data_IF_583781550100
#
_entry.id   IF_583781550100
#
_cell.length_a   1.000
_cell.length_b   1.000
_cell.length_c   1.000
_cell.angle_alpha   90.00
_cell.angle_beta   90.00
_cell.angle_gamma   90.00
#
_symmetry.space_group_name_H-M   'P 1'
#
loop_
_entity.id
_entity.type
_entity.pdbx_description
1 polymer ?
#
# COMPACT_ATOMS: atom_id res chain seq x y z
N UNK A 1 27.88 0.78 5.05
CA UNK A 1 26.85 1.56 4.73
C UNK A 1 25.95 1.36 3.26
N UNK A 2 24.95 0.78 3.43
CA UNK A 2 24.66 0.79 1.56
C UNK A 2 24.53 2.26 1.32
N UNK A 3 24.62 2.10 -0.17
CA UNK A 3 24.02 3.85 -0.67
C UNK A 3 22.83 3.46 -1.48
N UNK A 4 22.01 4.90 -0.89
CA UNK A 4 20.76 4.57 -1.28
C UNK A 4 20.44 5.01 -2.70
N UNK A 5 20.02 4.26 -3.41
CA UNK A 5 19.23 4.77 -4.94
C UNK A 5 18.21 5.47 -4.63
N UNK A 6 17.61 6.33 -5.96
CA UNK A 6 16.99 7.11 -5.53
C UNK A 6 15.26 6.77 -5.47
N UNK A 7 15.10 5.64 -5.23
CA UNK A 7 14.01 4.88 -4.30
C UNK A 7 14.01 4.54 -3.01
N UNK A 8 15.03 4.29 -2.42
CA UNK A 8 16.28 4.28 -1.15
C UNK A 8 15.54 5.52 -0.70
N UNK A 9 16.00 6.67 -1.63
CA UNK A 9 15.63 7.99 -0.61
C UNK A 9 14.40 8.12 -0.50
N UNK A 10 13.42 7.98 -1.62
CA UNK A 10 12.11 8.12 -1.53
C UNK A 10 11.53 7.33 -0.72
N UNK A 11 11.77 6.52 -0.04
CA UNK A 11 11.09 5.50 1.24
C UNK A 11 11.81 6.78 2.35
N UNK A 12 13.13 6.54 2.19
CA UNK A 12 13.73 7.43 3.64
C UNK A 12 13.01 8.58 3.96
N UNK A 13 12.77 9.80 3.10
CA UNK A 13 11.85 10.55 3.15
C UNK A 13 10.33 10.36 3.83
N UNK A 14 9.67 9.36 3.47
CA UNK A 14 8.72 8.90 3.94
C UNK A 14 8.31 8.57 5.13
N UNK A 15 10.03 8.12 6.09
CA UNK A 15 9.66 7.64 7.00
C UNK A 15 8.70 8.33 8.06
N UNK A 16 9.08 9.53 8.27
CA UNK A 16 8.57 10.53 8.90
C UNK A 16 7.15 10.79 8.84
N UNK A 17 6.64 10.61 7.11
CA UNK A 17 5.39 10.73 7.55
C UNK A 17 4.86 9.29 7.86
N UNK A 18 5.36 8.39 8.10
CA UNK A 18 5.02 7.34 7.87
C UNK A 18 4.51 7.01 9.66
N UNK A 19 5.39 7.80 10.62
CA UNK A 19 5.26 7.94 12.16
C UNK A 19 4.41 9.10 12.32
N UNK A 20 3.36 9.42 12.05
CA UNK A 20 2.73 10.37 11.93
C UNK A 20 1.12 9.55 12.64
N UNK A 21 0.86 9.92 13.64
CA UNK A 21 -0.99 9.48 14.06
C UNK A 21 -1.36 8.43 13.29
N UNK A 22 -2.28 7.39 13.49
CA UNK A 22 -3.10 7.19 13.07
C UNK A 22 -2.53 5.90 11.63
N UNK A 23 -1.13 5.70 11.45
CA UNK A 23 -0.62 5.24 10.43
C UNK A 23 0.13 3.74 10.75
N UNK A 24 0.54 2.71 10.28
CA UNK A 24 0.61 1.65 10.92
C UNK A 24 1.89 1.25 9.60
N UNK A 25 2.65 1.02 10.06
CA UNK A 25 3.88 0.64 8.62
C UNK A 25 4.43 -0.90 8.97
N UNK A 26 4.32 -1.37 7.93
CA UNK A 26 4.93 -3.33 7.78
C UNK A 26 6.11 -3.17 7.06
N UNK A 27 7.44 -4.00 7.76
CA UNK A 27 8.37 -4.17 6.39
C UNK A 27 8.07 -6.17 6.28
N UNK A 28 8.55 -6.14 5.47
CA UNK A 28 8.49 -7.60 4.96
C UNK A 28 10.11 -8.24 4.68
N UNK A 29 10.63 -9.27 5.20
CA UNK A 29 12.20 -9.60 5.50
C UNK A 29 12.34 -11.09 5.02
N UNK A 30 13.17 -11.33 4.45
CA UNK A 30 13.48 -12.39 3.71
C UNK A 30 15.58 -12.62 4.28
N UNK A 31 15.52 -13.61 5.33
CA UNK A 31 16.72 -13.67 6.03
C UNK A 31 17.59 -11.90 6.09
N UNK A 32 17.50 -11.14 6.45
CA UNK A 32 18.43 -10.09 6.90
C UNK A 32 18.27 -9.17 5.96
N UNK A 33 16.87 -9.69 4.74
CA UNK A 33 16.81 -8.61 3.23
C UNK A 33 15.39 -8.14 3.60
N UNK A 34 15.46 -6.60 3.43
CA UNK A 34 14.07 -6.20 3.21
C UNK A 34 14.06 -6.18 1.60
N UNK A 35 12.56 -6.93 1.33
CA UNK A 35 12.05 -7.63 0.61
C UNK A 35 10.48 -6.95 0.03
N UNK A 36 10.01 -6.32 1.25
CA UNK A 36 8.33 -5.40 0.71
C UNK A 36 8.59 -4.33 2.31
N UNK A 37 7.39 -3.55 1.72
CA UNK A 37 7.01 -2.72 2.98
C UNK A 37 5.55 -2.27 2.60
N UNK A 38 4.49 -1.79 3.25
CA UNK A 38 3.43 -1.13 3.26
C UNK A 38 3.23 -0.43 4.57
N UNK A 39 1.97 0.48 4.28
CA UNK A 39 1.31 1.29 5.49
C UNK A 39 0.01 1.70 5.50
N UNK A 40 -0.62 1.44 5.88
CA UNK A 40 -1.91 2.12 6.50
C UNK A 40 -2.03 2.82 7.18
N UNK A 41 -2.89 3.62 6.66
CA UNK A 41 -3.12 5.17 7.52
C UNK A 41 -5.08 5.20 7.77
N UNK A 42 -5.35 5.39 8.68
CA UNK A 42 -6.65 5.42 9.19
C UNK A 42 -7.54 6.82 8.37
N UNK A 43 -8.11 6.78 8.03
CA UNK A 43 -9.13 7.85 7.09
C UNK A 43 -9.95 8.22 8.10
N UNK A 44 -10.68 6.89 8.97
CA UNK A 44 -12.10 6.97 9.31
C UNK A 44 -11.80 6.20 10.18
N UNK A 45 -12.84 5.80 11.30
CA UNK A 45 -13.48 4.38 11.89
C UNK A 45 -13.65 3.45 11.31
N UNK A 46 -14.29 3.48 10.02
CA UNK A 46 -14.37 2.45 8.76
C UNK A 46 -13.52 2.90 7.99
N UNK A 47 -12.59 3.47 7.58
CA UNK A 47 -12.20 3.71 6.11
C UNK A 47 -10.22 3.69 6.31
N UNK A 48 -10.11 2.80 5.84
CA UNK A 48 -8.22 2.87 5.81
C UNK A 48 -7.53 3.33 4.37
N UNK A 49 -7.02 3.94 4.60
CA UNK A 49 -5.85 4.15 3.40
C UNK A 49 -4.09 3.37 3.03
N UNK A 50 -4.34 2.59 2.26
CA UNK A 50 -2.86 2.20 1.87
C UNK A 50 -1.94 2.75 1.32
N UNK A 51 -0.47 2.78 2.00
CA UNK A 51 0.19 4.11 1.27
C UNK A 51 1.92 2.98 1.04
N UNK A 52 2.45 3.53 0.72
CA UNK A 52 3.77 3.38 0.29
C UNK A 52 4.11 1.51 0.84
N UNK A 53 3.30 1.04 -0.39
CA UNK A 53 3.59 -0.28 -0.89
C UNK A 53 5.10 -0.13 -1.79
N UNK A 54 5.82 -1.05 -1.30
CA UNK A 54 7.27 -0.82 -2.11
C UNK A 54 7.84 -2.25 -2.25
N UNK A 55 8.22 -2.91 -3.10
CA UNK A 55 9.08 -3.99 -3.59
C UNK A 55 10.18 -3.61 -4.12
N UNK A 56 11.34 -3.82 -3.76
CA UNK A 56 12.81 -3.70 -4.25
C UNK A 56 12.61 -4.41 -5.89
N UNK A 57 13.34 -3.36 -6.76
CA UNK A 57 12.86 -4.05 -8.36
C UNK A 57 13.69 -5.40 -8.32
N UNK A 58 14.30 -5.95 -7.92
CA UNK A 58 15.14 -7.15 -8.12
C UNK A 58 14.64 -8.27 -7.04
N UNK A 59 13.80 -7.96 -6.48
CA UNK A 59 13.05 -8.80 -5.56
C UNK A 59 11.30 -9.14 -5.66
N UNK A 60 10.95 -8.43 -6.77
CA UNK A 60 9.50 -8.48 -7.53
C UNK A 60 9.18 -9.74 -7.67
N UNK A 61 8.25 -10.04 -7.54
CA UNK A 61 7.71 -11.41 -8.22
C UNK A 61 8.22 -12.77 -6.87
N UNK A 62 8.74 -12.41 -5.82
CA UNK A 62 8.79 -13.09 -4.93
C UNK A 62 7.88 -13.43 -3.85
N UNK A 63 6.55 -12.85 -4.15
CA UNK A 63 5.24 -12.58 -2.96
C UNK A 63 5.56 -11.96 -2.02
N UNK A 64 6.66 -10.83 -1.95
CA UNK A 64 6.59 -10.12 -0.60
C UNK A 64 5.43 -8.70 -1.05
N UNK A 65 4.83 -8.35 -2.28
CA UNK A 65 4.37 -7.42 -2.20
C UNK A 65 2.98 -7.97 -1.85
N UNK A 66 2.35 -9.16 -2.45
CA UNK A 66 0.94 -10.15 -1.72
C UNK A 66 0.50 -10.25 -0.13
N UNK A 67 2.24 -10.54 0.05
CA UNK A 67 2.51 -10.64 1.57
C UNK A 67 2.22 -9.84 2.41
N UNK A 68 2.69 -8.60 2.16
CA UNK A 68 2.07 -6.98 3.12
C UNK A 68 0.53 -6.82 2.55
N UNK A 69 0.58 -6.87 1.27
CA UNK A 69 -0.79 -6.36 1.02
C UNK A 69 -2.00 -7.32 1.98
N UNK A 70 -1.71 -8.68 1.86
CA UNK A 70 -2.59 -9.70 2.22
C UNK A 70 -2.52 -8.92 4.26
N UNK A 71 -1.65 -8.95 4.69
CA UNK A 71 -1.44 -8.40 6.32
C UNK A 71 -2.00 -7.14 6.39
N UNK A 72 -1.95 -6.01 5.29
CA UNK A 72 -3.08 -4.90 5.46
C UNK A 72 -4.06 -5.27 5.36
N UNK A 73 -4.79 -5.89 4.68
CA UNK A 73 -5.98 -6.30 5.00
C UNK A 73 -6.91 -6.81 5.76
N UNK A 74 -5.80 -8.08 6.41
CA UNK A 74 -5.99 -8.03 7.59
C UNK A 74 -6.40 -7.88 9.16
N UNK A 75 -5.33 -6.85 8.77
CA UNK A 75 -5.21 -5.59 9.76
C UNK A 75 -6.75 -4.50 9.46
N UNK A 76 -7.15 -4.10 8.33
CA UNK A 76 -7.52 -3.37 8.51
C UNK A 76 -9.50 -4.09 8.54
N UNK A 77 -9.27 -5.31 8.55
CA UNK A 77 -10.95 -6.62 8.29
C UNK A 77 -10.76 -6.34 10.36
N UNK A 78 -9.52 -6.69 11.02
CA UNK A 78 -9.73 -6.82 12.95
C UNK A 78 -9.95 -5.21 13.23
N UNK A 79 -9.58 -4.22 12.42
CA UNK A 79 -10.04 -3.12 13.10
C UNK A 79 -11.48 -2.74 12.73
N UNK A 80 -12.25 -3.51 11.99
CA UNK A 80 -13.59 -2.86 11.61
C UNK A 80 -13.35 -1.88 9.94
N UNK A 81 -12.80 -1.62 9.61
CA UNK A 81 -12.81 -0.80 8.84
C UNK A 81 -13.67 -1.49 7.64
N UNK A 82 -14.28 -0.88 7.18
CA UNK A 82 -15.67 -1.36 5.97
C UNK A 82 -14.71 -1.16 4.12
N UNK A 83 -13.76 -0.41 4.42
CA UNK A 83 -13.15 -0.19 2.90
C UNK A 83 -12.05 0.12 3.12
N UNK A 84 -10.92 -0.14 2.33
CA UNK A 84 -10.08 0.09 1.86
C UNK A 84 -9.38 0.74 0.76
N UNK A 85 -8.94 2.12 0.76
CA UNK A 85 -8.40 2.64 -0.61
C UNK A 85 -7.12 2.91 -0.60
N UNK A 86 -6.77 3.00 -2.35
CA UNK A 86 -5.10 3.37 -2.52
C UNK A 86 -5.05 4.45 -3.73
N UNK A 87 -4.42 5.19 -3.51
CA UNK A 87 -3.31 5.75 -4.93
C UNK A 87 -2.58 5.39 -5.70
N UNK A 88 -2.18 4.95 -6.67
CA UNK A 88 -1.39 4.59 -7.61
C UNK A 88 -0.81 5.39 -8.98
N UNK A 89 0.18 4.89 -9.19
CA UNK A 89 0.35 5.74 -10.64
C UNK A 89 -0.45 5.20 -11.88
N UNK A 90 -0.45 5.80 -13.26
CA UNK A 90 -1.53 5.47 -13.81
C UNK A 90 0.15 4.82 -15.11
N UNK A 91 0.92 5.33 -14.41
CA UNK A 91 2.27 5.01 -15.79
C UNK A 91 2.42 3.28 -16.22
N UNK A 92 2.20 2.97 -17.35
CA UNK A 92 2.44 1.59 -17.19
C UNK A 92 3.17 0.47 -16.44
N UNK A 93 4.38 1.25 -15.64
CA UNK A 93 5.21 0.67 -14.75
C UNK A 93 4.86 0.09 -13.83
N UNK A 94 3.35 0.76 -13.48
CA UNK A 94 2.80 0.45 -12.25
C UNK A 94 1.58 -0.93 -12.64
N UNK A 95 1.37 -1.09 -14.25
CA UNK A 95 0.13 -2.58 -14.48
C UNK A 95 0.41 -3.78 -13.30
N UNK A 96 1.85 -3.93 -12.81
CA UNK A 96 1.98 -4.92 -12.44
C UNK A 96 1.08 -4.65 -10.60
N UNK A 97 1.10 -3.43 -10.34
CA UNK A 97 0.81 -3.24 -8.97
C UNK A 97 -0.51 -2.90 -9.13
N UNK A 98 -1.16 -2.66 -10.45
CA UNK A 98 -2.80 -2.87 -10.37
C UNK A 98 -3.22 -4.24 -10.77
N UNK A 99 -2.30 -5.05 -11.70
CA UNK A 99 -2.82 -6.40 -11.15
C UNK A 99 -2.75 -7.19 -9.96
N UNK A 100 -1.63 -6.91 -9.02
CA UNK A 100 -1.62 -6.99 -7.62
C UNK A 100 -3.19 -6.49 -6.80
N UNK A 101 -3.51 -5.82 -6.97
CA UNK A 101 -4.18 -5.00 -5.88
C UNK A 101 -5.86 -5.65 -6.25
N UNK A 102 -6.15 -6.08 -7.92
CA UNK A 102 -7.02 -6.48 -8.73
C UNK A 102 -7.26 -7.88 -8.14
N UNK A 103 -6.00 -8.74 -7.88
CA UNK A 103 -5.86 -10.14 -7.69
C UNK A 103 -6.52 -10.42 -6.08
N UNK A 104 -6.77 -9.16 -5.49
CA UNK A 104 -6.69 -9.05 -4.11
C UNK A 104 -8.58 -8.25 -4.25
N UNK A 105 -9.03 -8.06 -5.02
CA UNK A 105 -10.15 -7.83 -5.29
C UNK A 105 -10.46 -6.08 -5.00
N UNK A 106 -9.45 -5.85 -5.35
CA UNK A 106 -9.54 -4.03 -5.54
C UNK A 106 -10.07 -3.79 -6.88
N UNK A 107 -10.98 -2.70 -7.01
CA UNK A 107 -11.32 -1.99 -8.05
C UNK A 107 -11.07 -0.50 -8.10
N UNK A 108 -11.00 -0.40 -9.70
CA UNK A 108 -10.53 1.43 -9.70
C UNK A 108 -11.98 1.55 -9.28
N UNK A 109 -11.30 3.00 -8.79
CA UNK A 109 -13.04 3.68 -8.22
C UNK A 109 -11.97 5.18 -8.54
N UNK A 110 -13.24 6.29 -7.98
CA UNK A 110 -12.73 7.98 -8.05
C UNK A 110 -12.16 8.07 -6.79
N UNK A 111 -11.58 9.61 -6.88
CA UNK A 111 -10.71 9.91 -5.85
C UNK A 111 -11.24 9.88 -4.32
N UNK A 112 -10.41 9.42 -3.27
CA UNK A 112 -11.33 9.45 -1.56
C UNK A 112 -9.91 10.48 -1.10
N UNK A 113 -10.53 10.64 -0.25
CA UNK A 113 -9.93 11.92 1.05
C UNK A 113 -9.93 13.13 0.32
N UNK A 114 -8.42 13.54 0.30
CA UNK A 114 -8.35 15.03 -0.31
C UNK A 114 -7.69 14.91 -1.63
N UNK A 115 -7.57 13.85 -2.11
CA UNK A 115 -7.32 13.52 -3.66
C UNK A 115 -7.71 14.16 -4.57
N UNK A 116 -7.46 14.73 -5.76
CA UNK A 116 -8.18 14.90 -7.01
C UNK A 116 -7.45 14.26 -8.24
N UNK A 117 -8.75 14.11 -8.72
CA UNK A 117 -8.16 12.92 -10.37
C UNK A 117 -7.68 14.28 -10.83
N UNK A 118 -6.42 13.54 -11.67
CA UNK A 118 -5.44 13.99 -12.48
C UNK A 118 -4.97 12.85 -13.59
N UNK A 119 -4.27 13.10 -14.57
CA UNK A 119 -3.71 12.16 -15.36
C UNK A 119 -2.60 10.99 -14.57
N UNK A 120 -1.76 11.51 -13.51
CA UNK A 120 -0.89 10.78 -13.21
C UNK A 120 -1.29 9.25 -12.61
N UNK A 121 -2.26 10.13 -11.96
CA UNK A 121 -3.01 8.79 -10.30
C UNK A 121 -4.06 7.85 -11.11
N UNK A 122 -4.20 6.70 -10.31
CA UNK A 122 -4.97 5.55 -10.35
C UNK A 122 -5.61 5.70 -9.26
N UNK A 123 -7.00 5.35 -8.71
CA UNK A 123 -7.93 5.31 -7.87
C UNK A 123 -8.21 3.81 -7.52
N UNK A 124 -7.97 2.95 -6.48
CA UNK A 124 -8.71 1.68 -6.34
C UNK A 124 -9.26 0.96 -4.87
N UNK A 125 -10.44 0.40 -4.92
CA UNK A 125 -10.89 0.42 -3.57
C UNK A 125 -11.46 -0.90 -3.22
N UNK A 126 -11.14 -1.25 -1.78
CA UNK A 126 -11.71 -3.05 -1.74
C UNK A 126 -12.47 -2.73 -0.75
N UNK A 127 -13.83 -3.18 -1.06
CA UNK A 127 -14.59 -3.12 0.03
C UNK A 127 -14.45 -4.53 1.36
N UNK A 128 -14.57 -4.50 2.42
CA UNK A 128 -14.13 -5.19 3.41
C UNK A 128 -15.84 -5.61 3.67
N UNK A 129 -15.52 -7.26 4.35
CA UNK A 129 -16.91 -7.85 4.84
C UNK A 129 -16.96 -7.40 6.39
N UNK A 130 -17.98 -7.26 6.70
CA UNK A 130 -18.60 -6.79 7.85
C UNK A 130 -18.05 -8.39 8.58
N UNK A 131 -17.58 -8.26 9.73
CA UNK A 131 -17.34 -9.05 10.78
C UNK A 131 -18.79 -9.56 11.33
N UNK A 132 -19.05 -11.01 11.23
CA UNK A 132 -20.60 -10.93 11.60
C UNK A 132 -20.77 -11.49 12.79
#
# INVERSE_FOLDING_TARGET
>A
MRELSPADQVFALDVAKLRAPGVTFWTAWENDELVGCGALKELSPTHGEIKSMRTPKTLRRKGAGRAVLQTIIEEGNSRGYLQLSLETGSHADFKKAHALYASAGFEYSGPFADYLENPHSVFMALRLKRAA
#
